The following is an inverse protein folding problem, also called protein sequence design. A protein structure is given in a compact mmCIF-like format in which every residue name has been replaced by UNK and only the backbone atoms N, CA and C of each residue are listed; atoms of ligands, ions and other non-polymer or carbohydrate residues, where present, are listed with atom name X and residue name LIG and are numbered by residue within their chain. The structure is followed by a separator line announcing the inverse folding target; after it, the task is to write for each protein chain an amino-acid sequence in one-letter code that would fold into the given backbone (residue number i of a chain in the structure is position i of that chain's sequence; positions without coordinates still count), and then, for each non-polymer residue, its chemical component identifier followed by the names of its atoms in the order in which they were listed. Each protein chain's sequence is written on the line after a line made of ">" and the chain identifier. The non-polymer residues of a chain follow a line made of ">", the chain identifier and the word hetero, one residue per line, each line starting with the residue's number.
data_IF_892391867815
#
_entry.id   IF_892391867815
#
_cell.length_a   1.000
_cell.length_b   1.000
_cell.length_c   1.000
_cell.angle_alpha   90.00
_cell.angle_beta   90.00
_cell.angle_gamma   90.00
#
_symmetry.space_group_name_H-M   'P 1'
#
loop_
_entity.id
_entity.type
_entity.pdbx_description
1 polymer ?
#
# COMPACT_ATOMS: atom_id res chain seq x y z
N UNK A 1 16.24 2.38 5.87
CA UNK A 1 16.09 2.41 4.64
C UNK A 1 14.75 1.27 4.51
N UNK A 2 13.47 1.68 4.18
CA UNK A 2 12.46 0.69 3.58
C UNK A 2 12.79 -0.76 2.70
N UNK A 3 13.11 -1.85 3.23
CA UNK A 3 13.43 -2.79 1.89
C UNK A 3 11.99 -3.00 1.38
N UNK A 4 11.82 -3.02 0.28
CA UNK A 4 10.74 -3.73 -0.60
C UNK A 4 10.59 -5.36 -0.32
N UNK A 5 9.63 -5.54 0.23
CA UNK A 5 9.65 -7.51 0.48
C UNK A 5 9.84 -7.59 -1.62
N UNK A 6 10.12 -9.11 -1.01
CA UNK A 6 10.15 -9.93 -2.56
C UNK A 6 8.76 -10.15 -3.02
N UNK A 7 7.87 -10.21 -1.99
CA UNK A 7 6.57 -10.14 -2.19
C UNK A 7 5.50 -9.34 -1.40
N UNK A 8 5.37 -8.53 -2.06
CA UNK A 8 4.63 -6.89 -1.82
C UNK A 8 3.07 -7.59 -2.24
N UNK A 9 2.12 -7.61 -1.54
CA UNK A 9 0.79 -7.67 -1.21
C UNK A 9 0.06 -6.72 -1.94
N UNK A 10 -0.81 -6.81 -2.86
CA UNK A 10 -1.46 -6.39 -3.45
C UNK A 10 -2.58 -5.63 -2.83
N UNK A 11 -2.70 -4.27 -3.13
CA UNK A 11 -4.09 -3.60 -1.98
C UNK A 11 -5.22 -4.43 -2.50
N UNK A 12 -6.28 -5.37 -1.66
CA UNK A 12 -7.70 -5.93 -1.76
C UNK A 12 -8.85 -5.30 -0.42
N UNK A 13 -9.53 -5.25 -0.82
CA UNK A 13 -10.81 -5.22 -0.08
C UNK A 13 -10.68 -6.74 1.15
N UNK A 14 -10.90 -6.04 1.81
CA UNK A 14 -11.53 -7.06 3.36
C UNK A 14 -9.52 -7.62 4.18
N UNK A 15 -8.65 -7.42 3.36
CA UNK A 15 -7.50 -7.57 3.95
C UNK A 15 -7.37 -6.82 4.92
N UNK A 16 -6.50 -7.66 6.59
CA UNK A 16 -5.99 -6.79 7.54
C UNK A 16 -4.67 -6.39 7.05
N UNK A 17 -4.53 -4.77 7.73
CA UNK A 17 -3.18 -4.38 7.28
C UNK A 17 -2.53 -3.75 8.63
N UNK A 18 -1.32 -4.59 8.87
CA UNK A 18 -0.56 -4.10 10.18
C UNK A 18 0.08 -2.97 9.88
N UNK A 19 0.53 -2.51 10.98
CA UNK A 19 1.38 -0.89 10.70
C UNK A 19 2.54 -1.51 10.36
N UNK A 20 3.32 -0.52 9.29
CA UNK A 20 4.52 -0.84 8.56
C UNK A 20 4.73 -1.64 7.20
N UNK A 21 3.24 -2.70 7.17
CA UNK A 21 3.20 -3.39 5.91
C UNK A 21 3.12 -2.70 4.92
N UNK A 22 3.53 -3.70 3.68
CA UNK A 22 3.42 -2.95 2.31
C UNK A 22 2.53 -3.56 1.25
N UNK A 23 1.86 -2.46 0.61
CA UNK A 23 1.01 -3.20 0.05
C UNK A 23 1.39 -2.30 -1.76
N UNK A 24 0.77 -3.21 -2.75
CA UNK A 24 1.39 -2.36 -4.16
C UNK A 24 -0.08 -2.68 -4.26
N UNK A 25 -0.25 -0.64 -5.45
CA UNK A 25 -1.31 -0.89 -6.28
C UNK A 25 -0.43 -0.08 -7.54
N UNK A 26 -1.31 -0.91 -8.47
CA UNK A 26 -1.38 -0.40 -10.20
C UNK A 26 -1.49 0.75 -10.52
N UNK A 27 -0.91 2.02 -10.87
CA UNK A 27 -1.19 2.73 -11.40
C UNK A 27 -1.76 3.06 -12.68
N UNK A 28 -2.62 3.29 -13.00
CA UNK A 28 -2.78 3.29 -14.34
C UNK A 28 -2.01 4.74 -15.67
N UNK A 29 -1.86 5.47 -14.47
CA UNK A 29 -1.37 7.07 -15.20
C UNK A 29 -0.19 6.78 -15.41
N UNK A 30 0.69 6.52 -14.84
CA UNK A 30 2.25 6.22 -15.08
C UNK A 30 2.90 5.05 -15.05
N UNK A 31 1.86 3.78 -15.25
CA UNK A 31 1.98 2.80 -15.55
C UNK A 31 2.58 1.70 -14.91
N UNK A 32 2.36 1.91 -13.79
CA UNK A 32 3.85 1.31 -12.59
C UNK A 32 3.14 1.24 -11.80
N UNK A 33 4.26 -0.17 -10.85
CA UNK A 33 3.30 -0.61 -9.37
C UNK A 33 3.70 0.54 -8.61
N UNK A 34 2.79 1.21 -7.59
CA UNK A 34 3.46 2.16 -6.77
C UNK A 34 3.17 1.26 -5.72
N UNK A 35 4.83 1.57 -4.63
CA UNK A 35 4.60 0.40 -3.59
C UNK A 35 4.08 1.47 -2.50
N UNK A 36 3.29 1.36 -1.32
CA UNK A 36 2.84 1.98 -0.23
C UNK A 36 2.72 1.11 1.16
N UNK A 37 3.09 1.83 1.89
CA UNK A 37 3.63 1.63 3.69
C UNK A 37 2.58 1.92 4.63
N UNK A 38 1.93 1.00 5.25
CA UNK A 38 0.77 1.18 5.65
C UNK A 38 1.09 1.97 7.48
N UNK A 39 0.72 3.12 7.68
CA UNK A 39 1.30 4.22 8.77
C UNK A 39 0.09 3.68 10.23
N UNK A 40 -0.65 3.04 9.33
CA UNK A 40 -1.84 2.75 10.66
C UNK A 40 -2.71 1.26 10.54
N UNK A 41 -2.57 0.55 11.45
CA UNK A 41 -2.64 -0.56 11.56
C UNK A 41 -4.66 -0.42 11.54
N UNK A 42 -4.97 -1.35 10.57
CA UNK A 42 -6.65 -0.82 9.77
C UNK A 42 -6.99 -2.72 9.09
N UNK A 43 -8.29 -2.72 8.63
CA UNK A 43 -8.79 -3.38 7.85
C UNK A 43 -9.13 -2.39 6.56
N UNK A 44 -8.45 -2.99 5.42
CA UNK A 44 -9.26 -2.39 3.67
C UNK A 44 -10.67 -2.68 3.75
N UNK A 45 -10.97 -1.03 4.00
CA UNK A 45 -12.54 -0.85 3.88
C UNK A 45 -12.41 0.15 2.70
N UNK A 46 -13.46 0.39 1.83
CA UNK A 46 -13.62 1.61 1.44
C UNK A 46 -13.49 2.56 1.59
N UNK A 47 -12.66 3.53 1.11
CA UNK A 47 -11.64 4.73 1.69
C UNK A 47 -10.47 4.83 1.99
N UNK A 48 -9.80 3.64 2.64
CA UNK A 48 -8.73 3.07 3.21
C UNK A 48 -7.44 2.95 2.09
N UNK A 49 -8.53 3.11 0.77
CA UNK A 49 -7.10 2.19 -0.42
C UNK A 49 -6.24 3.71 -0.06
N UNK A 50 -4.75 2.96 -1.01
CA UNK A 50 -4.16 4.19 -1.37
C UNK A 50 -4.39 4.85 -2.31
N UNK A 51 -4.46 6.13 -2.72
CA UNK A 51 -3.33 6.94 -2.23
C UNK A 51 -4.34 7.97 -0.80
N UNK A 52 -4.40 7.16 0.25
CA UNK A 52 -4.86 7.49 1.16
C UNK A 52 -3.84 7.95 2.81
N UNK A 53 -3.17 9.07 2.44
CA UNK A 53 -2.06 10.01 2.94
C UNK A 53 -2.66 9.29 5.01
N UNK A 54 -3.82 9.17 5.25
CA UNK A 54 -4.25 8.37 6.61
C UNK A 54 -3.71 7.28 7.19
N UNK A 55 -3.74 6.29 6.45
CA UNK A 55 -3.17 5.22 6.17
C UNK A 55 -1.87 4.61 5.73
N UNK A 56 -1.87 5.62 4.15
CA UNK A 56 -0.40 4.64 3.27
C UNK A 56 0.43 6.28 3.16
N UNK A 57 1.94 5.75 3.18
CA UNK A 57 2.88 6.66 3.04
C UNK A 57 3.72 5.67 1.52
N UNK A 58 3.72 6.87 0.80
CA UNK A 58 4.35 6.14 -0.27
C UNK A 58 5.99 5.77 -0.09
N UNK A 59 6.35 4.51 -0.82
CA UNK A 59 7.58 4.24 -0.66
C UNK A 59 8.53 4.33 -1.81
N UNK A 60 7.89 3.54 -2.64
CA UNK A 60 8.63 3.46 -3.88
C UNK A 60 8.00 3.63 -5.10
N UNK A 61 8.59 3.31 -6.32
CA UNK A 61 7.87 3.26 -7.53
C UNK A 61 8.35 1.91 -8.43
N UNK A 62 8.08 0.60 -9.04
CA UNK A 62 8.53 0.44 -9.72
C UNK A 62 8.17 0.01 -11.25
#
# INVERSE_FOLDING_TARGET
>A
MTTIGVSTKIWERGQHWSLYSQCAVWDSSTRSVQVWECIRDHDSLPGTEPPNAMYWRFVARR
#
